data_IF_348449202305
#
_entry.id   IF_348449202305
#
_cell.length_a   1.000
_cell.length_b   1.000
_cell.length_c   1.000
_cell.angle_alpha   90.00
_cell.angle_beta   90.00
_cell.angle_gamma   90.00
#
_symmetry.space_group_name_H-M   'P 1'
#
loop_
_entity.id
_entity.type
_entity.pdbx_description
1 polymer ?
#
# COMPACT_ATOMS: atom_id res chain seq x y z
N UNK A 1 20.47 -9.53 4.87
CA UNK A 1 19.62 -10.76 5.37
C UNK A 1 19.92 -12.12 4.19
N UNK A 2 19.21 -11.87 2.75
CA UNK A 2 19.22 -12.64 1.76
C UNK A 2 21.23 -13.45 1.79
N UNK A 3 22.05 -12.72 1.96
CA UNK A 3 23.40 -13.17 1.63
C UNK A 3 23.67 -14.06 2.45
N UNK A 4 23.08 -13.66 3.16
CA UNK A 4 23.48 -14.58 4.66
C UNK A 4 22.71 -15.83 5.26
N UNK A 5 21.74 -15.72 4.15
CA UNK A 5 20.59 -17.10 4.50
C UNK A 5 19.68 -16.48 5.74
N UNK A 6 19.74 -15.52 6.26
CA UNK A 6 18.67 -15.03 7.80
C UNK A 6 16.92 -14.92 7.33
N UNK A 7 16.59 -15.49 5.86
CA UNK A 7 15.13 -15.12 6.01
C UNK A 7 14.41 -16.04 4.93
N UNK A 8 13.41 -16.04 4.82
CA UNK A 8 13.09 -17.39 3.56
C UNK A 8 11.58 -16.99 3.33
N UNK A 9 11.57 -15.49 3.58
CA UNK A 9 10.30 -14.74 3.39
C UNK A 9 10.60 -12.56 3.45
N UNK A 10 10.22 -12.39 2.94
CA UNK A 10 9.86 -11.01 3.46
C UNK A 10 8.65 -9.91 2.85
N UNK A 11 8.20 -9.34 4.40
CA UNK A 11 7.29 -8.55 4.79
C UNK A 11 7.85 -6.94 3.81
N UNK A 12 7.28 -6.39 3.12
CA UNK A 12 7.50 -5.04 2.19
C UNK A 12 6.38 -4.35 2.62
N UNK A 13 6.73 -3.14 3.36
CA UNK A 13 5.83 -2.17 3.83
C UNK A 13 5.92 -0.65 2.84
N UNK A 14 5.24 -0.46 2.27
CA UNK A 14 5.78 0.31 1.29
C UNK A 14 6.19 1.79 1.82
N UNK A 15 5.73 2.65 3.05
CA UNK A 15 5.50 3.41 3.50
C UNK A 15 7.39 3.53 4.65
N UNK A 16 7.11 1.93 4.79
CA UNK A 16 8.53 1.86 5.91
C UNK A 16 9.71 1.94 4.81
N UNK A 17 9.91 1.52 3.72
CA UNK A 17 10.72 1.60 2.51
C UNK A 17 11.46 2.57 1.85
N UNK A 18 10.62 3.61 2.26
CA UNK A 18 10.84 5.07 1.22
C UNK A 18 9.67 5.12 0.42
N UNK A 19 9.05 4.67 0.02
CA UNK A 19 7.87 4.57 -0.72
C UNK A 19 7.84 3.16 -1.86
N UNK A 20 7.04 3.49 -3.31
CA UNK A 20 7.20 2.33 -4.02
C UNK A 20 8.19 2.17 -5.03
N UNK A 21 9.16 3.06 -5.11
CA UNK A 21 10.37 2.32 -6.07
C UNK A 21 11.00 1.71 -4.90
N UNK A 22 11.28 1.75 -4.10
CA UNK A 22 11.96 1.23 -3.42
C UNK A 22 11.83 -0.43 -2.90
N UNK A 23 10.23 -0.47 -2.84
CA UNK A 23 9.65 -1.83 -2.27
C UNK A 23 9.41 -2.48 -3.27
N UNK A 24 9.31 -2.02 -5.28
CA UNK A 24 9.89 -2.75 -6.58
C UNK A 24 10.72 -3.33 -6.06
N UNK A 25 12.41 -2.43 -6.14
CA UNK A 25 12.97 -2.65 -5.94
C UNK A 25 13.74 -3.86 -4.98
N UNK A 26 13.14 -3.99 -3.80
CA UNK A 26 12.77 -4.98 -2.67
C UNK A 26 12.32 -6.31 -3.15
N UNK A 27 11.14 -6.03 -3.55
CA UNK A 27 10.48 -6.88 -4.34
C UNK A 27 11.71 -8.06 -5.50
N UNK A 28 11.89 -7.14 -6.54
CA UNK A 28 12.77 -7.58 -7.68
C UNK A 28 14.08 -8.34 -7.14
N UNK A 29 14.83 -7.47 -6.17
CA UNK A 29 15.95 -8.70 -5.66
C UNK A 29 15.49 -9.79 -5.05
N UNK A 30 14.09 -9.98 -4.51
CA UNK A 30 13.54 -11.10 -3.46
C UNK A 30 13.03 -12.33 -4.63
N UNK A 31 12.38 -11.60 -5.62
CA UNK A 31 12.17 -12.71 -6.60
C UNK A 31 13.77 -13.07 -7.72
N UNK A 32 14.71 -12.07 -7.69
CA UNK A 32 15.95 -12.57 -8.36
C UNK A 32 16.63 -13.72 -7.68
N UNK A 33 16.33 -13.88 -6.29
CA UNK A 33 17.19 -14.82 -5.38
C UNK A 33 15.82 -15.98 -5.11
N UNK A 34 14.73 -16.00 -5.51
CA UNK A 34 13.78 -16.89 -5.33
C UNK A 34 12.80 -16.68 -3.74
N UNK A 35 13.30 -15.46 -3.20
CA UNK A 35 12.43 -15.92 -1.44
C UNK A 35 10.86 -14.98 -1.93
N UNK A 36 10.03 -15.78 -1.48
CA UNK A 36 8.73 -15.22 -1.76
C UNK A 36 8.41 -13.43 -0.36
N UNK A 37 7.76 -12.91 -1.54
CA UNK A 37 7.45 -11.61 -0.32
C UNK A 37 5.67 -11.50 0.06
N UNK A 38 5.95 -10.70 0.57
CA UNK A 38 4.19 -10.64 0.91
C UNK A 38 4.07 -8.86 1.76
N UNK A 39 2.90 -7.86 1.63
CA UNK A 39 2.97 -7.05 1.43
C UNK A 39 2.12 -6.42 2.93
N UNK A 40 3.26 -6.09 3.79
CA UNK A 40 2.72 -5.62 5.24
C UNK A 40 1.81 -4.33 5.17
N UNK A 41 0.88 -3.82 5.60
CA UNK A 41 0.04 -2.63 5.92
C UNK A 41 0.36 -1.57 7.10
N UNK A 42 -0.21 -0.76 6.99
CA UNK A 42 0.17 0.35 8.40
C UNK A 42 -1.26 1.06 8.44
N UNK A 43 -0.93 1.87 9.19
CA UNK A 43 -2.93 2.72 9.44
C UNK A 43 -2.85 4.04 8.44
N UNK A 44 -2.23 3.47 7.11
CA UNK A 44 -2.59 4.74 6.02
C UNK A 44 -4.39 4.52 5.55
N UNK A 45 -4.18 5.57 5.03
CA UNK A 45 -5.92 6.11 4.34
C UNK A 45 -5.74 5.15 3.07
N UNK A 46 -6.95 5.22 2.10
CA UNK A 46 -6.95 4.34 0.89
C UNK A 46 -5.60 5.12 -0.04
N UNK A 47 -5.76 6.20 -0.36
CA UNK A 47 -4.45 6.81 -0.76
C UNK A 47 -3.16 6.44 -0.71
N UNK A 48 -2.85 6.00 0.79
CA UNK A 48 -1.83 5.35 1.12
C UNK A 48 -1.74 3.72 0.94
N UNK A 49 -2.41 3.48 1.21
CA UNK A 49 -2.70 1.29 0.86
C UNK A 49 -3.05 1.36 -0.54
N UNK A 50 -3.23 2.28 -1.42
CA UNK A 50 -3.13 2.08 -3.25
C UNK A 50 -2.07 1.44 -3.59
N UNK A 51 -0.87 2.10 -2.90
CA UNK A 51 0.82 1.49 -3.21
C UNK A 51 1.15 0.23 -2.91
N UNK A 52 -0.01 0.07 -1.60
CA UNK A 52 0.22 -1.34 -1.17
C UNK A 52 -0.68 -2.36 -2.04
N UNK A 53 -1.78 -1.88 -2.37
CA UNK A 53 -2.38 -2.56 -3.12
C UNK A 53 -1.68 -3.11 -4.53
N UNK A 54 -1.04 -1.59 -4.88
CA UNK A 54 -0.67 -2.35 -6.55
C UNK A 54 1.13 -3.14 -6.49
N UNK A 55 1.64 -3.37 -5.41
CA UNK A 55 2.93 -3.98 -5.03
C UNK A 55 1.96 -5.53 -4.53
N UNK A 56 1.17 -5.47 -4.58
CA UNK A 56 0.58 -6.96 -4.03
C UNK A 56 -0.34 -7.29 -5.01
N UNK A 57 -0.05 -6.87 -6.28
CA UNK A 57 -0.37 -7.64 -7.41
C UNK A 57 0.77 -8.16 -8.22
N UNK A 58 1.94 -7.76 -7.79
CA UNK A 58 3.26 -8.33 -8.25
C UNK A 58 3.72 -10.15 -8.38
N UNK A 59 4.27 -10.66 -9.46
CA UNK A 59 4.08 -12.21 -9.46
C UNK A 59 4.94 -12.93 -8.18
N UNK A 60 5.98 -11.76 -7.17
CA UNK A 60 6.61 -12.51 -6.41
C UNK A 60 5.83 -12.76 -4.88
N UNK A 61 4.68 -12.02 -5.45
CA UNK A 61 3.53 -12.30 -3.72
C UNK A 61 3.10 -13.52 -3.57
N UNK A 62 3.75 -14.44 -2.79
CA UNK A 62 3.09 -15.56 -2.78
C UNK A 62 2.48 -15.57 -1.33
N UNK A 63 1.80 -14.85 -0.17
CA UNK A 63 1.40 -15.06 0.88
C UNK A 63 0.14 -13.55 0.75
N UNK A 64 -0.48 -14.01 1.64
CA UNK A 64 -1.97 -13.10 1.99
C UNK A 64 -1.18 -12.03 2.45
N UNK A 65 -1.96 -10.79 1.96
CA UNK A 65 -0.95 -9.38 2.49
C UNK A 65 -1.87 -9.16 3.69
N UNK A 66 -1.44 -7.87 4.53
CA UNK A 66 -1.93 -7.48 5.44
C UNK A 66 -2.48 -5.79 4.92
N UNK A 67 -3.59 -6.10 4.13
CA UNK A 67 -4.20 -4.98 3.64
C UNK A 67 -5.54 -5.05 4.15
N UNK A 68 -6.26 -3.88 4.01
CA UNK A 68 -7.53 -3.93 5.28
C UNK A 68 -8.65 -3.28 4.40
N UNK A 69 -9.56 -2.60 4.35
CA UNK A 69 -10.74 -1.73 3.94
C UNK A 69 -10.66 -0.64 4.87
N UNK A 70 -11.17 0.71 4.36
CA UNK A 70 -10.59 1.85 5.50
C UNK A 70 -11.50 1.60 6.35
N UNK A 71 -13.11 1.15 6.38
CA UNK A 71 -13.63 0.52 8.09
C UNK A 71 -12.84 0.44 8.73
N UNK A 72 -12.00 -0.58 8.99
CA UNK A 72 -11.55 -1.13 9.76
C UNK A 72 -10.90 -0.64 11.01
N UNK A 73 -10.19 0.92 10.50
CA UNK A 73 -9.38 1.54 11.59
C UNK A 73 -10.20 3.13 11.63
N UNK A 74 -11.13 3.53 10.44
CA UNK A 74 -11.30 5.06 10.34
C UNK A 74 -12.89 4.50 10.00
N UNK A 75 -13.60 5.37 11.04
CA UNK A 75 -15.01 5.78 10.68
C UNK A 75 -15.74 5.99 9.26
N UNK A 76 -14.69 7.18 8.95
CA UNK A 76 -14.45 7.89 7.64
C UNK A 76 -13.41 8.02 7.14
N UNK A 77 -13.16 7.35 6.07
CA UNK A 77 -11.20 6.99 5.46
C UNK A 77 -11.48 9.03 4.50
N UNK A 78 -10.20 9.12 4.75
CA UNK A 78 -9.85 10.85 4.16
C UNK A 78 -9.43 10.56 2.63
N UNK A 79 -10.10 9.19 1.81
CA UNK A 79 -9.98 9.24 0.78
C UNK A 79 -11.13 8.92 -0.27
N UNK A 80 -11.58 9.50 -1.56
CA UNK A 80 -12.43 8.94 -2.34
C UNK A 80 -11.96 8.13 -3.70
N UNK A 81 -12.57 6.81 -3.95
CA UNK A 81 -13.04 6.41 -3.22
C UNK A 81 -12.45 5.55 -1.34
N UNK A 82 -13.20 5.07 -0.78
CA UNK A 82 -12.58 3.92 0.17
C UNK A 82 -12.42 2.63 -0.14
N UNK A 83 -11.65 2.12 0.19
CA UNK A 83 -11.41 0.69 0.03
C UNK A 83 -12.24 -0.55 1.00
N UNK A 84 -12.83 -1.03 0.12
CA UNK A 84 -13.91 -1.76 0.43
C UNK A 84 -13.39 -3.34 0.28
N UNK A 85 -14.28 -4.39 0.92
CA UNK A 85 -14.05 -6.34 0.40
C UNK A 85 -14.70 -5.83 -1.10
N UNK A 86 -13.96 -6.99 -1.72
CA UNK A 86 -15.32 -7.35 -2.91
C UNK A 86 -15.40 -8.21 -2.67
N UNK A 87 -14.84 -8.99 -1.90
CA UNK A 87 -15.74 -10.68 -1.30
C UNK A 87 -14.64 -10.92 -0.13
N UNK A 88 -15.43 -12.18 0.93
CA UNK A 88 -14.58 -12.24 2.22
C UNK A 88 -13.12 -12.78 2.35
N UNK A 89 -12.12 -11.60 2.52
CA UNK A 89 -10.90 -11.85 2.49
C UNK A 89 -10.11 -10.94 1.06
N UNK A 90 -11.20 -10.16 0.27
CA UNK A 90 -10.95 -10.02 -0.98
C UNK A 90 -10.72 -8.59 -1.20
N UNK A 91 -9.64 -8.15 -1.92
CA UNK A 91 -9.84 -6.57 -1.97
C UNK A 91 -9.56 -6.65 -3.56
N UNK A 92 -9.91 -5.71 -4.22
CA UNK A 92 -9.56 -5.68 -5.50
C UNK A 92 -8.81 -4.07 -6.06
N UNK A 93 -7.56 -4.91 -7.05
CA UNK A 93 -6.86 -4.09 -7.09
C UNK A 93 -7.24 -2.86 -7.90
N UNK A 94 -7.20 -1.29 -8.01
CA UNK A 94 -7.24 -0.47 -9.08
C UNK A 94 -7.04 -0.71 -10.60
N UNK A 95 -7.78 -0.56 -11.51
CA UNK A 95 -7.18 -0.65 -12.99
C UNK A 95 -7.52 0.44 -13.77
N UNK A 96 -7.74 1.96 -12.86
CA UNK A 96 -7.41 3.50 -13.21
C UNK A 96 -5.66 3.61 -13.35
N UNK A 97 -5.34 4.79 -14.35
CA UNK A 97 -4.03 5.24 -14.13
C UNK A 97 -4.05 5.80 -12.63
N UNK A 98 -2.82 5.91 -12.35
CA UNK A 98 -2.29 6.29 -11.02
C UNK A 98 -3.03 5.58 -9.78
N UNK A 99 -2.86 6.57 -8.89
CA UNK A 99 -3.40 5.59 -7.71
C UNK A 99 -4.65 5.11 -7.43
N UNK A 100 -5.31 5.71 -8.33
CA UNK A 100 -6.52 4.74 -8.70
C UNK A 100 -7.75 5.59 -6.94
N UNK A 101 -7.03 6.03 -6.43
CA UNK A 101 -7.55 6.77 -4.67
C UNK A 101 -7.07 7.94 -5.09
N UNK A 102 -7.92 9.28 -4.56
CA UNK A 102 -8.26 10.52 -4.39
C UNK A 102 -7.97 11.34 -2.94
N UNK A 103 -7.63 11.85 -2.28
CA UNK A 103 -7.72 12.63 -1.46
C UNK A 103 -9.23 13.14 -1.21
N UNK A 104 -10.09 13.18 -0.25
CA UNK A 104 -10.97 13.94 -0.32
C UNK A 104 -10.90 15.26 0.51
N UNK A 105 -10.75 16.39 -0.17
CA UNK A 105 -10.56 17.71 -0.06
C UNK A 105 -12.09 17.76 0.86
N UNK A 106 -12.73 17.77 1.06
CA UNK A 106 -13.89 18.15 1.53
C UNK A 106 -13.76 17.30 3.33
N UNK A 107 -13.36 16.20 3.41
CA UNK A 107 -12.87 15.97 4.57
C UNK A 107 -12.09 15.96 5.44
N UNK A 108 -10.64 16.39 4.18
CA UNK A 108 -9.08 17.03 4.48
C UNK A 108 -8.90 18.51 5.20
N UNK A 109 -9.56 18.94 4.66
CA UNK A 109 -9.33 20.42 5.20
C UNK A 109 -10.00 20.85 6.16
N UNK A 110 -10.98 20.71 6.61
CA UNK A 110 -11.55 20.86 8.26
C UNK A 110 -10.99 20.45 9.01
N UNK A 111 -9.95 18.94 8.96
CA UNK A 111 -9.57 18.47 9.66
C UNK A 111 -7.43 19.02 9.90
N UNK A 112 -7.20 20.18 8.74
CA UNK A 112 -6.03 20.29 8.89
C UNK A 112 -5.69 21.68 9.35
N UNK A 113 -4.42 21.38 10.13
CA UNK A 113 -3.87 22.68 11.31
C UNK A 113 -2.97 23.46 11.00
N UNK A 114 -2.71 23.18 9.85
CA UNK A 114 -1.41 24.21 8.63
C UNK A 114 -1.79 23.70 7.56
N UNK A 115 -1.58 24.42 6.24
CA UNK A 115 -0.94 24.22 4.92
C UNK A 115 -0.46 25.48 4.26
N UNK A 116 0.20 24.85 3.16
CA UNK A 116 0.90 25.67 2.30
C UNK A 116 0.68 24.71 1.12
N UNK A 117 0.86 25.84 0.32
CA UNK A 117 1.08 25.89 -1.58
C UNK A 117 2.28 25.90 -2.39
N UNK A 118 2.43 24.93 -2.98
CA UNK A 118 3.57 25.45 -3.88
C UNK A 118 3.79 25.31 -5.18
N UNK A 119 3.61 26.48 -5.95
CA UNK A 119 3.70 26.63 -7.26
C UNK A 119 4.72 26.33 -8.25
N UNK A 120 4.40 25.68 -8.63
CA UNK A 120 5.91 24.92 -9.55
C UNK A 120 6.15 26.29 -11.01
#
# INVERSE_FOLDING_TARGET
>A
AIDIDACRYINIKTSRVGGLSNAIEIHNLCQDRGIPVWVGGMLESAVGQSFSLALATMPNVGYPNDIFPSRRFYQVDMSVPEIVLSSPGMIEAPRSLGAGFAPDLNKLVPKSVKSASISA
#
